data_IF_726564452926
#
_entry.id   IF_726564452926
#
_cell.length_a   1.000
_cell.length_b   1.000
_cell.length_c   1.000
_cell.angle_alpha   90.00
_cell.angle_beta   90.00
_cell.angle_gamma   90.00
#
_symmetry.space_group_name_H-M   'P 1'
#
loop_
_entity.id
_entity.type
_entity.pdbx_description
1 polymer ?
#
# COMPACT_ATOMS: atom_id res chain seq x y z
N UNK A 1 -0.10 -31.50 17.04
CA UNK A 1 0.51 -30.56 15.78
C UNK A 1 -0.02 -31.30 14.52
N UNK A 2 -0.98 -30.74 13.58
CA UNK A 2 -1.17 -31.80 12.74
C UNK A 2 0.12 -32.19 11.53
N UNK A 3 0.56 -33.02 11.43
CA UNK A 3 0.75 -33.84 10.08
C UNK A 3 0.36 -32.88 8.89
N UNK A 4 1.87 -31.98 7.97
CA UNK A 4 1.58 -31.64 7.11
C UNK A 4 1.68 -32.73 6.01
N UNK A 5 0.66 -32.97 5.42
CA UNK A 5 0.25 -33.69 3.95
C UNK A 5 1.33 -33.61 3.12
N UNK A 6 1.68 -34.75 2.72
CA UNK A 6 2.69 -34.89 1.56
C UNK A 6 2.42 -33.93 0.38
N UNK A 7 1.28 -33.56 0.00
CA UNK A 7 0.46 -32.78 -1.15
C UNK A 7 0.90 -31.52 -1.17
N UNK A 8 0.77 -31.29 0.42
CA UNK A 8 0.96 -29.82 0.99
C UNK A 8 2.13 -29.36 1.06
N UNK A 9 3.11 -30.29 1.48
CA UNK A 9 4.72 -30.32 1.73
C UNK A 9 5.39 -29.87 0.01
N UNK A 10 4.62 -30.73 -1.28
CA UNK A 10 4.91 -30.41 -2.37
C UNK A 10 4.53 -29.19 -3.00
N UNK A 11 3.25 -28.84 -2.78
CA UNK A 11 2.89 -27.56 -3.47
C UNK A 11 3.62 -26.07 -2.36
N UNK A 12 3.84 -26.05 -1.11
CA UNK A 12 4.75 -24.97 -0.73
C UNK A 12 5.99 -25.45 -1.53
N UNK A 13 6.68 -26.20 -1.73
CA UNK A 13 8.16 -26.25 -2.31
C UNK A 13 7.84 -25.46 -3.57
N UNK A 14 6.97 -26.16 -4.50
CA UNK A 14 7.11 -25.48 -5.88
C UNK A 14 6.45 -24.41 -6.03
N UNK A 15 5.73 -23.64 -4.46
CA UNK A 15 5.51 -21.94 -4.60
C UNK A 15 6.31 -21.29 -4.17
N UNK A 16 7.45 -22.02 -3.68
CA UNK A 16 8.84 -21.06 -3.01
C UNK A 16 9.88 -20.97 -4.72
N UNK A 17 9.91 -22.15 -5.30
CA UNK A 17 10.11 -22.30 -6.68
C UNK A 17 9.35 -20.74 -7.64
N UNK A 18 8.43 -20.56 -7.56
CA UNK A 18 7.90 -19.69 -8.27
C UNK A 18 7.60 -18.14 -7.72
N UNK A 19 7.89 -18.22 -6.74
CA UNK A 19 8.81 -17.23 -6.05
C UNK A 19 9.76 -16.79 -5.68
N UNK A 20 10.86 -17.60 -6.10
CA UNK A 20 12.42 -17.27 -6.49
C UNK A 20 12.26 -16.47 -8.03
N UNK A 21 11.53 -17.03 -8.86
CA UNK A 21 11.51 -16.78 -10.02
C UNK A 21 10.35 -14.86 -9.89
N UNK A 22 10.47 -14.43 -9.02
CA UNK A 22 9.35 -13.00 -8.96
C UNK A 22 7.92 -13.04 -9.03
N UNK A 23 7.16 -14.11 -8.80
CA UNK A 23 5.93 -14.28 -8.46
C UNK A 23 5.80 -13.66 -6.91
N UNK A 24 4.43 -12.64 -6.54
CA UNK A 24 3.92 -12.71 -5.21
C UNK A 24 4.00 -14.14 -4.63
N UNK A 25 3.65 -13.55 -3.41
CA UNK A 25 3.25 -14.75 -2.70
C UNK A 25 1.68 -15.61 -2.85
N UNK A 26 0.56 -15.05 -3.38
CA UNK A 26 -0.41 -15.33 -3.53
C UNK A 26 -0.67 -15.96 -5.03
N UNK A 27 0.51 -15.38 -6.46
CA UNK A 27 0.86 -15.59 -7.18
C UNK A 27 1.16 -17.12 -7.40
N UNK A 28 1.93 -16.63 -6.56
CA UNK A 28 3.25 -18.29 -6.59
C UNK A 28 2.32 -19.32 -5.98
N UNK A 29 1.33 -19.21 -5.07
CA UNK A 29 0.37 -20.34 -4.75
C UNK A 29 -0.27 -21.19 -5.66
N UNK A 30 -0.84 -19.65 -6.24
CA UNK A 30 -2.05 -20.00 -7.57
C UNK A 30 -1.36 -20.29 -8.58
N UNK A 31 -0.13 -20.32 -8.85
CA UNK A 31 0.50 -20.94 -9.87
C UNK A 31 0.62 -22.53 -9.78
N UNK A 32 1.31 -22.58 -8.41
CA UNK A 32 1.70 -24.17 -8.19
C UNK A 32 0.34 -24.97 -8.26
N UNK A 33 -0.78 -24.39 -7.23
CA UNK A 33 -1.70 -25.53 -7.64
C UNK A 33 -2.39 -25.45 -8.65
N UNK A 34 -2.35 -24.51 -9.94
CA UNK A 34 -2.11 -24.86 -11.44
C UNK A 34 -1.87 -25.89 -12.35
N UNK A 35 -0.05 -25.41 -11.69
CA UNK A 35 0.97 -27.13 -12.47
C UNK A 35 0.70 -28.28 -11.85
N UNK A 36 0.05 -28.26 -10.78
CA UNK A 36 0.27 -29.60 -9.70
C UNK A 36 -1.14 -29.78 -9.90
N UNK A 37 -2.27 -29.76 -10.04
CA UNK A 37 -3.36 -30.25 -9.49
C UNK A 37 -3.52 -30.34 -8.80
N UNK A 38 -3.22 -29.79 -7.36
CA UNK A 38 -3.03 -30.07 -6.11
C UNK A 38 -3.73 -29.38 -5.53
N UNK A 39 -4.82 -29.68 -4.83
CA UNK A 39 -5.66 -28.79 -3.74
C UNK A 39 -5.80 -29.40 -2.41
N UNK A 40 -5.70 -28.38 -1.28
CA UNK A 40 -5.38 -29.18 -0.16
C UNK A 40 -6.03 -27.90 1.27
N UNK A 41 -6.51 -28.05 1.52
CA UNK A 41 -7.68 -27.00 2.34
C UNK A 41 -6.80 -26.42 3.39
N UNK A 42 -6.15 -25.53 3.95
CA UNK A 42 -5.54 -24.76 4.92
C UNK A 42 -3.82 -24.76 4.24
N UNK A 43 -4.14 -25.54 3.43
CA UNK A 43 -2.16 -25.27 2.69
C UNK A 43 -1.69 -24.06 2.77
N UNK A 44 -2.16 -22.95 2.13
CA UNK A 44 -2.12 -21.43 2.05
C UNK A 44 -1.68 -21.01 3.16
N UNK A 45 -2.10 -20.86 4.63
CA UNK A 45 -2.02 -20.50 5.66
C UNK A 45 -1.10 -21.23 6.25
N UNK A 46 -0.69 -22.63 5.27
CA UNK A 46 0.30 -23.73 6.29
C UNK A 46 1.66 -22.71 5.35
N UNK A 47 1.36 -22.39 4.19
CA UNK A 47 2.62 -21.39 3.18
C UNK A 47 3.23 -20.49 3.96
N UNK A 48 1.89 -19.70 4.35
CA UNK A 48 2.12 -18.48 4.97
C UNK A 48 2.96 -18.50 6.07
N UNK A 49 2.85 -18.98 6.81
CA UNK A 49 3.49 -19.78 7.97
C UNK A 49 4.61 -20.11 7.49
N UNK A 50 4.98 -21.31 6.45
CA UNK A 50 6.71 -21.35 6.21
C UNK A 50 7.48 -20.20 5.51
N UNK A 51 6.75 -18.97 5.26
CA UNK A 51 7.02 -17.99 4.71
C UNK A 51 8.15 -16.96 5.53
N UNK A 52 6.79 -16.68 6.80
CA UNK A 52 7.25 -15.61 7.71
C UNK A 52 8.48 -16.55 8.75
N UNK A 53 8.56 -17.94 8.35
CA UNK A 53 9.94 -18.34 9.36
C UNK A 53 11.03 -18.75 8.44
N UNK A 54 10.86 -18.89 7.22
CA UNK A 54 11.76 -19.44 6.41
C UNK A 54 13.08 -18.77 6.42
N UNK A 55 13.11 -17.32 6.41
CA UNK A 55 14.20 -16.47 6.49
C UNK A 55 15.11 -16.85 7.89
N UNK A 56 14.49 -16.76 9.07
CA UNK A 56 14.87 -17.31 10.09
C UNK A 56 15.59 -19.00 10.03
N UNK A 57 15.05 -19.95 9.35
CA UNK A 57 15.59 -21.32 9.08
C UNK A 57 17.16 -21.12 8.05
N UNK A 58 16.46 -19.96 7.14
CA UNK A 58 17.72 -20.56 6.69
C UNK A 58 18.88 -19.70 6.82
N UNK A 59 19.00 -18.79 8.38
CA UNK A 59 20.07 -18.64 8.55
C UNK A 59 20.81 -19.37 9.83
N UNK A 60 19.69 -19.80 10.64
CA UNK A 60 20.22 -21.01 11.74
C UNK A 60 20.54 -22.18 10.99
N UNK A 61 20.35 -22.88 9.87
CA UNK A 61 20.68 -24.16 9.26
C UNK A 61 20.48 -23.80 7.49
N UNK A 62 21.70 -23.46 7.21
CA UNK A 62 21.97 -22.45 5.62
C UNK A 62 22.18 -24.08 5.12
N UNK A 63 22.85 -25.38 5.29
CA UNK A 63 23.08 -26.89 5.15
C UNK A 63 21.66 -27.76 5.05
N UNK A 64 20.65 -27.05 5.61
CA UNK A 64 19.22 -28.07 5.27
C UNK A 64 18.84 -27.91 3.94
N UNK A 65 18.84 -28.73 3.02
CA UNK A 65 17.88 -29.15 2.06
C UNK A 65 16.70 -28.05 2.15
N UNK A 66 15.77 -27.74 1.05
CA UNK A 66 14.81 -27.11 1.02
C UNK A 66 13.53 -27.81 1.61
N UNK A 67 13.32 -28.99 1.52
CA UNK A 67 12.28 -29.60 2.11
C UNK A 67 12.55 -29.57 3.68
N UNK A 68 14.04 -30.09 4.13
CA UNK A 68 14.17 -30.12 5.86
C UNK A 68 13.78 -28.64 6.03
N UNK A 69 14.04 -27.27 5.22
CA UNK A 69 14.13 -25.80 5.38
C UNK A 69 12.40 -25.58 6.05
N UNK A 70 11.69 -26.23 4.98
CA UNK A 70 10.23 -26.01 4.90
C UNK A 70 9.92 -26.74 6.40
N UNK A 71 10.01 -28.31 6.65
CA UNK A 71 9.63 -28.84 7.82
C UNK A 71 10.00 -28.35 9.28
N UNK A 72 11.30 -27.52 9.18
CA UNK A 72 11.95 -26.77 10.26
C UNK A 72 10.96 -25.62 10.54
N UNK A 73 10.68 -24.69 9.58
CA UNK A 73 10.23 -23.41 9.34
C UNK A 73 8.51 -23.45 9.93
N UNK A 74 8.13 -24.75 9.92
CA UNK A 74 6.46 -25.65 10.65
C UNK A 74 6.82 -25.43 11.93
N UNK A 75 8.05 -26.13 12.54
CA UNK A 75 8.32 -26.20 14.16
C UNK A 75 9.03 -25.05 14.98
N UNK A 76 9.78 -23.92 14.18
CA UNK A 76 9.86 -22.80 14.55
C UNK A 76 8.70 -21.79 15.08
N UNK A 77 8.41 -20.88 16.43
CA UNK A 77 7.98 -19.56 16.60
C UNK A 77 9.04 -18.85 15.61
N UNK A 78 8.02 -17.99 14.98
CA UNK A 78 9.21 -17.17 14.18
C UNK A 78 9.37 -15.93 15.01
N UNK A 79 10.86 -15.75 15.27
CA UNK A 79 11.44 -14.59 15.75
C UNK A 79 11.61 -13.24 14.30
N UNK A 80 10.99 -12.23 14.73
CA UNK A 80 10.97 -11.30 13.87
C UNK A 80 12.37 -10.87 13.33
N UNK A 81 12.98 -10.86 14.52
CA UNK A 81 14.71 -10.46 14.21
C UNK A 81 15.42 -10.95 13.43
N UNK A 82 15.04 -12.28 13.26
CA UNK A 82 15.51 -13.80 12.40
C UNK A 82 15.22 -13.48 11.12
N UNK A 83 14.16 -13.13 10.63
CA UNK A 83 13.15 -13.41 9.77
C UNK A 83 13.66 -11.88 8.54
N UNK A 84 13.95 -11.12 8.97
CA UNK A 84 14.59 -10.42 8.29
C UNK A 84 16.18 -10.68 7.61
N UNK A 85 16.33 -10.44 6.24
CA UNK A 85 17.97 -10.35 5.65
C UNK A 85 18.81 -9.16 6.52
N UNK A 86 19.79 -9.45 6.56
CA UNK A 86 20.81 -8.58 7.58
C UNK A 86 20.43 -7.21 6.81
N UNK A 87 20.62 -7.29 5.45
CA UNK A 87 20.26 -5.72 5.20
C UNK A 87 19.39 -5.06 5.32
N UNK A 88 18.03 -5.73 5.49
CA UNK A 88 17.06 -4.92 5.46
C UNK A 88 17.06 -4.68 7.10
N UNK A 89 17.50 -5.92 7.90
CA UNK A 89 17.46 -4.93 8.93
C UNK A 89 18.31 -4.28 9.95
N UNK A 90 19.74 -4.18 9.15
CA UNK A 90 20.98 -2.98 9.53
C UNK A 90 20.05 -1.38 8.94
N UNK A 91 19.43 -1.46 7.98
CA UNK A 91 19.12 -0.27 7.52
C UNK A 91 17.63 0.38 8.23
N UNK A 92 16.69 -0.95 8.68
CA UNK A 92 15.12 -0.42 9.65
C UNK A 92 15.53 -0.25 11.10
N UNK A 93 16.62 -1.22 11.35
CA UNK A 93 16.51 -1.25 13.17
C UNK A 93 16.98 0.24 13.44
N UNK A 94 17.76 1.13 12.83
CA UNK A 94 18.27 2.31 13.55
C UNK A 94 17.03 3.32 13.65
N UNK A 95 15.70 2.78 12.18
CA UNK A 95 14.42 4.04 12.16
C UNK A 95 13.71 3.64 12.62
N UNK A 96 13.07 2.00 13.09
CA UNK A 96 12.08 1.98 13.70
C UNK A 96 12.56 1.21 15.07
N UNK A 97 14.11 1.37 15.20
CA UNK A 97 14.15 0.20 16.61
C UNK A 97 13.63 -0.71 16.83
N UNK A 98 13.99 -1.64 17.98
CA UNK A 98 13.83 -3.08 18.54
C UNK A 98 12.20 -3.12 18.24
N UNK A 99 11.64 -2.06 18.90
CA UNK A 99 9.83 -2.30 19.11
C UNK A 99 9.43 -2.30 17.40
N UNK A 100 9.36 -1.55 16.45
CA UNK A 100 8.86 -1.22 15.32
C UNK A 100 9.24 -2.49 14.21
N UNK A 101 10.65 -3.01 14.36
CA UNK A 101 10.99 -4.19 13.51
C UNK A 101 10.07 -5.24 14.40
N UNK A 102 9.82 -5.39 15.50
CA UNK A 102 8.90 -6.72 15.92
C UNK A 102 7.48 -6.57 15.53
N UNK A 103 7.01 -5.16 15.36
CA UNK A 103 5.59 -4.35 14.99
C UNK A 103 5.40 -4.70 13.53
N UNK A 104 6.44 -5.18 12.72
CA UNK A 104 6.19 -4.98 11.09
C UNK A 104 5.55 -6.28 10.71
N UNK A 105 5.47 -7.29 11.63
CA UNK A 105 4.46 -8.31 10.97
C UNK A 105 2.69 -8.48 12.15
N UNK A 106 2.85 -8.02 12.80
CA UNK A 106 1.46 -6.79 13.23
C UNK A 106 0.52 -7.06 12.00
N UNK A 107 -0.81 -7.47 12.00
CA UNK A 107 -1.68 -7.91 10.91
C UNK A 107 -2.62 -7.60 11.56
N UNK A 108 -4.08 -6.99 10.61
CA UNK A 108 -5.40 -6.92 11.27
C UNK A 108 -5.85 -6.59 9.94
N UNK A 109 -7.33 -7.40 9.72
CA UNK A 109 -7.74 -7.47 8.22
C UNK A 109 -8.65 -5.76 8.44
N UNK A 110 -8.48 -5.31 7.08
CA UNK A 110 -9.55 -4.26 7.02
C UNK A 110 -10.33 -4.49 5.71
N UNK A 111 -11.78 -4.35 6.25
CA UNK A 111 -12.57 -3.60 4.98
C UNK A 111 -12.98 -2.50 5.05
N UNK A 112 -13.53 -1.92 4.27
CA UNK A 112 -14.13 -0.48 3.63
C UNK A 112 -15.67 -0.67 3.13
N UNK A 113 -16.35 -0.46 3.76
CA UNK A 113 -17.99 -0.01 3.17
C UNK A 113 -17.95 0.50 1.62
N UNK A 114 -18.65 0.03 1.13
CA UNK A 114 -18.74 0.67 -0.58
C UNK A 114 -20.13 1.71 0.16
N UNK A 115 -19.82 2.52 0.00
CA UNK A 115 -20.73 3.63 0.24
C UNK A 115 -21.58 4.14 -0.99
N UNK A 116 -21.42 3.88 -1.60
CA UNK A 116 -22.06 3.82 -3.67
C UNK A 116 -22.93 2.74 -3.29
N UNK A 117 -23.04 1.56 -2.36
CA UNK A 117 -23.88 0.65 -2.35
C UNK A 117 -24.85 0.25 -1.44
N UNK A 118 -24.26 0.60 -0.23
CA UNK A 118 -24.68 0.05 1.06
C UNK A 118 -24.08 1.18 1.83
N UNK A 119 -25.27 1.36 2.95
CA UNK A 119 -24.97 2.36 3.90
C UNK A 119 -24.02 1.54 4.99
N UNK A 120 -23.51 2.07 5.94
CA UNK A 120 -22.74 1.70 6.88
C UNK A 120 -23.61 1.43 7.81
N UNK A 121 -24.75 1.50 8.18
CA UNK A 121 -25.65 1.01 9.60
C UNK A 121 -26.15 -0.18 8.87
N UNK A 122 -26.40 -0.05 7.25
CA UNK A 122 -27.15 -1.59 7.22
C UNK A 122 -25.99 -2.62 7.43
N UNK A 123 -24.70 -2.08 7.07
CA UNK A 123 -24.24 -3.33 6.77
C UNK A 123 -23.36 -3.82 7.85
N UNK A 124 -23.24 -3.03 8.67
CA UNK A 124 -22.73 -3.04 10.71
C UNK A 124 -24.03 -4.05 11.14
N UNK A 125 -24.94 -3.85 10.59
CA UNK A 125 -26.20 -4.57 11.04
C UNK A 125 -26.46 -6.18 10.67
N UNK A 126 -26.02 -6.26 9.37
CA UNK A 126 -26.00 -7.31 8.91
C UNK A 126 -25.18 -8.16 9.54
N UNK A 127 -23.65 -7.47 9.44
CA UNK A 127 -22.50 -8.09 9.50
C UNK A 127 -22.69 -8.61 11.29
N UNK A 128 -23.93 -7.89 12.40
CA UNK A 128 -24.24 -8.79 13.71
C UNK A 128 -24.70 -9.56 13.66
N UNK A 129 -25.75 -9.53 12.76
CA UNK A 129 -26.84 -10.51 12.61
C UNK A 129 -25.58 -11.72 11.94
N UNK A 130 -25.23 -11.86 11.67
CA UNK A 130 -24.23 -12.55 10.99
C UNK A 130 -23.17 -13.51 11.99
N UNK A 131 -23.49 -12.51 13.10
CA UNK A 131 -22.58 -12.86 14.44
C UNK A 131 -20.56 -12.60 13.72
N UNK A 132 -20.51 -11.74 12.87
CA UNK A 132 -19.71 -11.36 12.22
C UNK A 132 -18.59 -10.42 13.33
N UNK A 133 -17.29 -10.54 14.25
CA UNK A 133 -17.11 -9.40 14.69
C UNK A 133 -15.98 -8.23 14.18
N UNK A 134 -16.69 -7.07 14.06
CA UNK A 134 -15.64 -5.95 13.50
C UNK A 134 -15.74 -5.09 14.48
N UNK A 135 -15.00 -3.38 14.46
CA UNK A 135 -15.20 -2.92 15.06
C UNK A 135 -14.40 -1.49 13.71
N UNK A 136 -15.69 -0.57 14.22
CA UNK A 136 -15.37 0.58 13.36
C UNK A 136 -14.12 1.38 13.23
N UNK A 137 -13.15 1.64 12.68
CA UNK A 137 -12.23 2.94 12.73
C UNK A 137 -12.49 4.23 13.43
N UNK A 138 -12.07 5.04 14.40
CA UNK A 138 -12.92 6.29 14.94
C UNK A 138 -12.70 7.58 13.82
N UNK A 139 -11.54 7.59 12.88
CA UNK A 139 -11.19 8.64 12.55
C UNK A 139 -12.01 8.39 10.78
N UNK A 140 -12.09 7.04 10.54
CA UNK A 140 -12.85 6.49 9.05
C UNK A 140 -14.32 5.53 9.51
N UNK A 141 -15.32 5.87 9.79
CA UNK A 141 -16.73 5.48 10.25
C UNK A 141 -17.07 4.24 9.28
N UNK A 142 -16.82 4.46 7.64
CA UNK A 142 -17.41 3.43 6.73
C UNK A 142 -16.10 2.30 6.92
N UNK A 143 -14.83 2.01 7.51
CA UNK A 143 -13.45 1.10 7.73
C UNK A 143 -13.99 0.71 8.74
N UNK A 144 -13.81 -0.86 8.37
CA UNK A 144 -14.16 -1.95 9.48
C UNK A 144 -12.70 -2.82 10.12
N UNK A 145 -12.03 -2.72 10.84
CA UNK A 145 -11.84 -3.69 11.73
C UNK A 145 -12.05 -4.95 11.88
N UNK A 146 -11.64 -5.75 10.52
CA UNK A 146 -12.12 -7.17 11.29
C UNK A 146 -11.26 -8.47 11.87
N UNK A 147 -11.86 -9.48 12.36
CA UNK A 147 -11.11 -10.73 13.11
C UNK A 147 -10.24 -11.54 12.45
N UNK A 148 -11.22 -11.51 10.71
CA UNK A 148 -11.14 -12.69 10.04
C UNK A 148 -10.23 -11.86 8.43
N UNK A 149 -9.85 -12.79 7.77
CA UNK A 149 -10.13 -11.96 6.40
C UNK A 149 -10.94 -11.72 5.99
N UNK A 150 -11.33 -10.54 4.96
CA UNK A 150 -12.77 -10.00 4.23
C UNK A 150 -13.09 -10.82 3.17
N UNK A 151 -12.04 -11.54 2.39
CA UNK A 151 -12.07 -12.55 1.65
C UNK A 151 -13.42 -13.43 1.70
N UNK A 152 -13.34 -14.03 3.00
CA UNK A 152 -14.49 -14.70 3.20
C UNK A 152 -15.54 -14.31 3.53
N UNK A 153 -16.17 -12.92 3.26
CA UNK A 153 -17.09 -12.39 3.57
C UNK A 153 -17.78 -12.21 2.31
N UNK A 154 -19.14 -12.58 1.90
CA UNK A 154 -19.86 -12.52 0.60
C UNK A 154 -20.24 -11.10 0.48
N UNK A 155 -20.24 -9.91 1.08
CA UNK A 155 -19.91 -8.74 0.93
C UNK A 155 -19.00 -8.49 0.34
N UNK A 156 -17.34 -8.94 0.36
CA UNK A 156 -16.58 -8.75 -0.87
C UNK A 156 -16.82 -8.96 -2.43
N UNK A 157 -17.54 -10.65 -2.07
CA UNK A 157 -17.77 -10.96 -3.46
C UNK A 157 -18.91 -10.20 -4.39
N UNK A 158 -19.66 -9.53 -3.58
CA UNK A 158 -21.14 -8.15 -3.78
C UNK A 158 -20.36 -6.71 -4.42
N UNK A 159 -19.40 -6.71 -3.61
CA UNK A 159 -18.85 -5.41 -3.49
C UNK A 159 -19.09 -4.42 -2.82
N UNK A 160 -19.98 -4.87 -1.66
CA UNK A 160 -20.55 -3.97 -0.57
C UNK A 160 -19.33 -3.94 0.53
N UNK A 161 -18.38 -4.49 0.31
CA UNK A 161 -17.14 -4.40 1.08
C UNK A 161 -15.97 -4.60 0.08
N UNK A 162 -15.31 -3.71 0.72
CA UNK A 162 -13.82 -3.57 -0.67
C UNK A 162 -12.89 -3.50 0.71
N UNK A 163 -11.78 -5.45 0.28
CA UNK A 163 -10.67 -5.12 1.61
C UNK A 163 -9.65 -3.99 0.77
N UNK A 164 -8.79 -3.04 2.00
CA UNK A 164 -8.17 -2.04 1.44
C UNK A 164 -7.71 -1.78 3.13
N UNK A 165 -6.66 -1.50 3.43
CA UNK A 165 -6.07 -1.04 4.95
C UNK A 165 -6.16 -0.10 4.97
N UNK A 166 -5.96 0.52 6.14
CA UNK A 166 -6.30 2.02 6.77
C UNK A 166 -5.33 2.93 6.45
N UNK A 167 -3.91 2.29 6.36
CA UNK A 167 -3.20 3.45 5.52
C UNK A 167 -3.20 3.48 4.04
N UNK A 168 -3.74 2.98 3.10
CA UNK A 168 -4.73 3.13 1.90
C UNK A 168 -5.76 4.16 1.91
N UNK A 169 -6.68 4.02 3.07
CA UNK A 169 -7.70 5.15 3.25
C UNK A 169 -7.11 6.48 3.84
N UNK A 170 -6.12 6.45 4.65
CA UNK A 170 -5.61 7.74 5.03
C UNK A 170 -4.84 8.71 3.63
N UNK A 171 -4.28 8.18 3.07
CA UNK A 171 -3.85 8.37 1.48
C UNK A 171 -4.79 8.97 0.84
N UNK A 172 -6.30 8.62 0.61
CA UNK A 172 -6.73 9.41 -0.18
C UNK A 172 -7.75 10.72 0.79
N UNK A 173 -7.38 10.28 1.72
CA UNK A 173 -7.75 11.56 2.85
C UNK A 173 -7.01 12.57 2.80
N UNK A 174 -5.95 12.98 2.75
CA UNK A 174 -4.90 13.43 2.62
C UNK A 174 -4.72 14.13 1.05
N UNK A 175 -5.32 13.74 0.24
CA UNK A 175 -5.63 14.08 -1.11
C UNK A 175 -6.79 15.22 -0.83
N UNK A 176 -7.71 14.72 -0.38
CA UNK A 176 -9.10 15.74 0.38
C UNK A 176 -9.54 15.77 -1.22
N UNK A 177 -10.28 14.57 -2.17
CA UNK A 177 -11.28 15.03 -3.31
C UNK A 177 -12.16 15.62 -2.89
N UNK A 178 -12.81 16.49 -3.96
CA UNK A 178 -13.85 17.17 -4.13
C UNK A 178 -14.77 17.07 -4.85
N UNK A 179 -15.95 16.65 -5.02
CA UNK A 179 -16.82 16.79 -6.35
C UNK A 179 -16.51 18.02 -7.48
N UNK A 180 -16.81 17.20 -8.60
CA UNK A 180 -16.52 17.95 -9.69
C UNK A 180 -14.88 17.71 -9.99
N UNK A 181 -13.81 18.03 -9.14
CA UNK A 181 -12.42 17.82 -9.78
C UNK A 181 -12.54 17.04 -10.08
N UNK A 182 -11.04 17.30 -11.51
CA UNK A 182 -10.39 16.34 -12.05
C UNK A 182 -8.98 15.70 -11.53
N UNK A 183 -8.96 14.32 -11.18
CA UNK A 183 -7.87 14.13 -10.36
C UNK A 183 -7.31 12.61 -11.55
N UNK A 184 -5.87 13.07 -11.68
CA UNK A 184 -4.77 12.58 -12.37
C UNK A 184 -4.39 11.49 -11.30
N UNK A 185 -4.53 10.31 -11.32
CA UNK A 185 -3.88 9.31 -10.60
C UNK A 185 -3.18 8.22 -11.49
N UNK A 186 -1.64 8.24 -10.65
CA UNK A 186 -0.27 7.33 -11.29
C UNK A 186 -0.09 6.30 -10.54
N UNK A 187 -0.32 4.91 -10.97
CA UNK A 187 -0.49 4.29 -10.50
C UNK A 187 -1.10 3.08 -9.87
N UNK A 188 -2.81 3.91 -10.54
CA UNK A 188 -4.07 3.68 -9.97
C UNK A 188 -4.12 1.98 -9.94
N UNK A 189 -4.35 1.38 -10.79
CA UNK A 189 -4.34 -0.28 -10.45
C UNK A 189 -3.56 -1.27 -9.58
N UNK A 190 -4.83 -1.90 -8.82
CA UNK A 190 -6.15 -2.19 -9.72
C UNK A 190 -7.25 -1.24 -8.79
N UNK A 191 -7.24 -0.14 -8.39
CA UNK A 191 -8.42 0.75 -8.52
C UNK A 191 -8.95 0.75 -6.95
N UNK A 192 -8.61 0.70 -5.84
CA UNK A 192 -8.69 0.41 -4.82
C UNK A 192 -9.00 1.89 -4.04
N UNK A 193 -7.81 2.65 -4.15
CA UNK A 193 -7.92 3.84 -4.02
C UNK A 193 -8.84 4.90 -5.05
N UNK A 194 -8.73 4.53 -6.33
CA UNK A 194 -9.77 5.41 -7.04
C UNK A 194 -10.71 5.06 -6.32
N UNK A 195 -11.23 4.03 -6.68
CA UNK A 195 -13.02 3.98 -5.74
C UNK A 195 -13.19 3.99 -4.71
N UNK A 196 -12.12 4.67 -3.57
CA UNK A 196 -12.20 5.81 -2.60
C UNK A 196 -12.43 7.07 -2.91
N UNK A 197 -11.94 7.30 -3.70
CA UNK A 197 -12.13 8.73 -4.64
C UNK A 197 -13.96 9.13 -4.56
N UNK A 198 -13.55 7.88 -5.68
CA UNK A 198 -15.08 8.10 -5.93
C UNK A 198 -16.50 8.06 -4.86
N UNK A 199 -16.04 7.06 -3.69
CA UNK A 199 -16.79 7.40 -3.07
C UNK A 199 -17.10 8.48 -2.04
N UNK A 200 -15.80 8.97 -1.75
CA UNK A 200 -16.15 10.21 -1.14
C UNK A 200 -16.56 11.25 -2.12
N UNK A 201 -16.41 11.39 -3.10
CA UNK A 201 -16.71 12.30 -3.81
C UNK A 201 -18.49 11.89 -4.71
N UNK A 202 -19.21 10.65 -4.65
CA UNK A 202 -20.06 10.45 -4.44
C UNK A 202 -20.35 10.01 -6.42
N UNK A 203 -18.80 9.66 -6.95
CA UNK A 203 -18.73 9.39 -7.98
C UNK A 203 -18.68 10.78 -9.37
N UNK A 204 -18.47 12.19 -8.12
CA UNK A 204 -18.62 13.63 -8.81
C UNK A 204 -17.66 14.29 -9.72
N UNK A 205 -16.32 13.34 -9.19
CA UNK A 205 -15.05 13.68 -9.77
C UNK A 205 -14.51 12.99 -11.00
N UNK A 206 -13.81 13.56 -11.48
CA UNK A 206 -13.69 12.90 -13.10
C UNK A 206 -11.80 12.47 -12.49
N UNK A 207 -11.75 10.80 -12.48
CA UNK A 207 -10.20 10.45 -12.50
C UNK A 207 -9.78 10.21 -13.50
N UNK A 208 -8.85 10.50 -13.88
CA UNK A 208 -8.05 9.98 -15.09
C UNK A 208 -6.73 9.11 -14.66
N UNK A 209 -7.24 7.52 -14.29
CA UNK A 209 -6.37 6.54 -13.41
C UNK A 209 -5.21 6.13 -14.90
N UNK A 210 -4.05 6.06 -14.60
CA UNK A 210 -3.11 6.01 -15.25
C UNK A 210 -2.28 4.80 -14.35
N UNK A 211 -2.03 3.44 -15.65
CA UNK A 211 -1.74 2.10 -15.09
C UNK A 211 -0.64 1.76 -16.82
N UNK A 212 0.84 1.28 -15.98
CA UNK A 212 1.59 0.53 -17.68
C UNK A 212 1.16 -0.36 -17.53
N UNK A 213 0.39 -1.13 -16.94
CA UNK A 213 -0.28 -2.87 -17.06
C UNK A 213 -1.14 -2.82 -17.51
N UNK A 214 -1.44 -2.72 -19.28
CA UNK A 214 -2.86 -3.50 -19.33
C UNK A 214 -3.94 -4.37 -18.75
N UNK A 215 -3.11 -5.64 -18.32
CA UNK A 215 -3.40 -6.74 -17.49
C UNK A 215 -4.21 -6.11 -16.34
N UNK A 216 -3.30 -5.12 -15.09
CA UNK A 216 -4.13 -4.51 -14.33
C UNK A 216 -5.21 -3.58 -14.30
N UNK A 217 -4.82 -2.77 -15.36
CA UNK A 217 -6.11 -2.01 -15.64
C UNK A 217 -7.41 -2.73 -15.91
N UNK A 218 -7.38 -4.06 -16.98
CA UNK A 218 -8.68 -4.72 -17.62
C UNK A 218 -9.62 -5.10 -16.03
N UNK A 219 -8.32 -5.64 -15.09
CA UNK A 219 -8.86 -5.71 -13.58
C UNK A 219 -9.36 -4.89 -12.87
N UNK A 220 -9.13 -3.61 -13.25
CA UNK A 220 -9.37 -2.37 -12.59
C UNK A 220 -10.61 -2.06 -13.07
N UNK A 221 -10.97 -1.76 -14.46
CA UNK A 221 -12.16 -2.12 -14.95
C UNK A 221 -12.86 -3.19 -14.60
N UNK A 222 -12.69 -4.10 -14.49
CA UNK A 222 -14.15 -5.11 -14.14
C UNK A 222 -14.09 -4.65 -12.30
N UNK A 223 -13.36 -4.27 -11.63
CA UNK A 223 -13.51 -3.74 -10.09
C UNK A 223 -14.70 -2.48 -10.55
N UNK A 224 -14.45 -1.49 -10.84
CA UNK A 224 -15.12 -0.06 -11.19
C UNK A 224 -16.97 -0.28 -11.04
N UNK A 225 -16.55 -1.67 -12.59
CA UNK A 225 -18.07 -1.95 -12.54
C UNK A 225 -18.45 -2.56 -11.29
N UNK A 226 -18.13 -3.46 -10.34
CA UNK A 226 -18.16 -4.40 -9.53
C UNK A 226 -18.76 -3.56 -8.17
N UNK A 227 -17.83 -2.32 -8.42
CA UNK A 227 -18.13 -1.43 -6.90
C UNK A 227 -19.27 0.07 -7.36
N UNK A 228 -19.53 -0.28 -8.79
CA UNK A 228 -20.82 0.83 -9.10
C UNK A 228 -19.90 2.29 -9.17
N UNK A 229 -18.90 2.18 -9.47
CA UNK A 229 -17.76 2.87 -9.64
C UNK A 229 -17.77 4.32 -10.80
N UNK A 230 -17.67 5.28 -11.35
CA UNK A 230 -18.29 5.74 -12.61
C UNK A 230 -17.55 6.91 -12.35
N UNK A 231 -17.48 7.94 -13.47
CA UNK A 231 -16.38 8.63 -14.09
C UNK A 231 -14.75 8.42 -13.87
N UNK A 232 -14.13 7.28 -14.16
CA UNK A 232 -13.03 7.35 -14.06
C UNK A 232 -12.90 6.90 -16.22
N UNK A 233 -11.81 7.48 -16.35
CA UNK A 233 -10.97 7.70 -17.57
C UNK A 233 -9.77 5.98 -17.30
N UNK A 234 -9.85 5.35 -17.64
CA UNK A 234 -8.62 4.26 -17.54
C UNK A 234 -7.36 4.40 -18.74
N UNK A 235 -6.39 4.53 -18.54
CA UNK A 235 -5.30 4.52 -19.57
C UNK A 235 -4.10 4.20 -19.42
N UNK A 236 -4.25 3.11 -20.28
CA UNK A 236 -2.88 2.24 -20.12
C UNK A 236 -1.43 3.41 -20.62
N UNK A 237 -0.90 3.77 -19.76
CA UNK A 237 0.26 4.62 -20.10
C UNK A 237 1.64 4.55 -19.48
N UNK A 238 2.75 5.65 -19.58
CA UNK A 238 3.95 5.37 -18.82
C UNK A 238 3.59 6.87 -17.60
N UNK A 239 3.33 6.72 -16.40
CA UNK A 239 3.55 8.33 -15.82
C UNK A 239 4.36 9.06 -15.92
N UNK A 240 5.44 8.76 -16.47
CA UNK A 240 6.62 9.76 -16.64
C UNK A 240 6.41 10.71 -17.80
N UNK A 241 5.62 9.95 -19.10
CA UNK A 241 5.28 10.54 -19.92
C UNK A 241 4.04 11.23 -20.35
N UNK A 242 3.04 10.82 -19.23
CA UNK A 242 1.87 11.44 -19.29
C UNK A 242 1.12 12.52 -19.20
N UNK A 243 0.42 13.22 -20.16
CA UNK A 243 -0.37 14.44 -20.45
C UNK A 243 -1.40 14.30 -20.38
N UNK A 244 -1.95 15.31 -19.34
CA UNK A 244 -3.35 15.63 -18.56
C UNK A 244 -3.46 17.33 -19.27
N UNK A 245 -4.56 17.25 -19.98
CA UNK A 245 -5.13 18.86 -20.34
C UNK A 245 -5.18 19.75 -19.00
N UNK A 246 -5.80 19.22 -18.11
CA UNK A 246 -5.90 19.93 -17.15
C UNK A 246 -6.35 18.58 -15.98
N UNK A 247 -6.09 18.97 -14.78
CA UNK A 247 -6.25 18.27 -13.71
C UNK A 247 -5.91 19.31 -12.21
N UNK A 248 -7.10 19.06 -11.14
CA UNK A 248 -6.74 20.02 -10.48
C UNK A 248 -5.69 19.14 -9.00
N UNK A 249 -5.63 18.42 -9.45
CA UNK A 249 -4.86 16.88 -8.42
C UNK A 249 -4.18 15.97 -8.67
N UNK A 250 -2.86 15.76 -8.83
CA UNK A 250 -2.50 14.38 -8.73
C UNK A 250 -2.14 13.38 -7.44
N UNK A 251 -2.79 12.51 -7.78
CA UNK A 251 -2.19 11.14 -6.28
C UNK A 251 -1.54 10.34 -7.11
N UNK A 252 -0.11 10.04 -6.81
CA UNK A 252 0.62 9.41 -7.02
C UNK A 252 1.03 8.28 -6.05
N UNK A 253 0.36 7.25 -6.35
CA UNK A 253 0.65 6.37 -5.85
C UNK A 253 1.97 5.21 -6.64
N UNK A 254 2.79 5.81 -6.00
CA UNK A 254 4.15 5.58 -6.70
C UNK A 254 5.13 4.19 -6.85
N UNK A 255 5.16 3.27 -7.45
CA UNK A 255 6.01 1.86 -7.50
C UNK A 255 7.20 2.08 -6.76
N UNK A 256 7.03 1.23 -5.87
CA UNK A 256 7.94 1.21 -4.65
C UNK A 256 7.96 -0.40 -4.01
N UNK A 257 9.32 -0.48 -3.05
CA UNK A 257 9.91 -1.55 -2.70
C UNK A 257 8.72 -2.57 -2.26
N UNK A 258 7.41 -2.09 -1.43
CA UNK A 258 6.32 -2.68 -1.14
C UNK A 258 6.88 -2.81 0.81
N UNK A 259 8.08 -2.78 1.03
CA UNK A 259 8.82 -2.64 2.50
C UNK A 259 7.49 -2.38 3.51
N UNK A 260 6.61 -1.84 3.36
CA UNK A 260 5.88 -1.74 4.23
C UNK A 260 4.78 -2.25 4.49
N UNK A 261 4.41 -3.59 3.25
CA UNK A 261 3.24 -4.47 3.40
C UNK A 261 3.94 -5.88 4.02
N UNK A 262 5.08 -5.73 4.59
CA UNK A 262 5.70 -7.34 5.02
C UNK A 262 4.53 -7.92 5.96
N UNK A 263 3.62 -7.30 6.28
CA UNK A 263 2.49 -8.05 7.46
C UNK A 263 1.79 -8.63 6.47
N UNK A 264 1.30 -8.24 5.45
CA UNK A 264 0.72 -8.44 4.30
C UNK A 264 1.29 -9.74 3.74
N UNK A 265 2.32 -9.45 2.49
CA UNK A 265 3.04 -9.95 2.14
C UNK A 265 4.58 -10.58 2.72
N UNK A 266 4.50 -11.42 3.95
CA UNK A 266 5.88 -12.11 4.50
C UNK A 266 6.82 -12.41 2.85
N UNK A 267 6.73 -12.92 1.92
CA UNK A 267 8.23 -13.00 1.18
C UNK A 267 8.55 -11.63 0.67
N UNK A 268 8.22 -10.84 1.23
CA UNK A 268 8.96 -9.29 0.62
C UNK A 268 10.31 -9.08 1.01
N UNK A 269 10.70 -9.88 1.87
CA UNK A 269 11.81 -9.77 2.61
C UNK A 269 12.85 -10.26 1.62
N UNK A 270 12.32 -11.63 1.23
CA UNK A 270 12.56 -13.14 0.79
C UNK A 270 13.13 -12.59 -0.63
N UNK A 271 12.28 -11.46 -1.39
CA UNK A 271 12.85 -11.23 -3.05
C UNK A 271 13.16 -10.10 -2.78
N UNK A 272 12.50 -8.93 -2.21
CA UNK A 272 13.59 -7.35 -2.07
C UNK A 272 15.35 -7.64 -2.16
N UNK A 273 15.69 -6.81 -2.91
CA UNK A 273 17.45 -6.71 -3.08
C UNK A 273 17.57 -5.22 -2.98
N UNK A 274 18.99 -5.28 -2.38
CA UNK A 274 19.19 -3.60 -2.60
C UNK A 274 18.52 -2.67 -3.62
N UNK A 275 19.49 -3.46 -4.69
CA UNK A 275 19.37 -2.61 -5.87
C UNK A 275 18.00 -2.64 -6.52
N UNK A 276 16.82 -2.82 -6.02
CA UNK A 276 15.14 -2.48 -6.47
C UNK A 276 15.18 -1.37 -5.70
N UNK A 277 15.24 -1.25 -4.64
CA UNK A 277 15.27 0.62 -3.92
C UNK A 277 15.84 1.96 -4.49
N UNK A 278 17.09 1.14 -5.11
CA UNK A 278 18.07 2.24 -5.86
C UNK A 278 17.45 2.49 -7.36
N UNK A 279 16.55 1.51 -7.82
CA UNK A 279 16.42 1.79 -9.29
C UNK A 279 14.71 2.55 -9.15
N UNK A 280 13.94 1.64 -8.06
CA UNK A 280 12.55 2.96 -7.77
C UNK A 280 12.71 4.19 -7.30
N UNK A 281 13.74 4.10 -6.47
CA UNK A 281 14.01 5.71 -5.90
C UNK A 281 14.23 6.75 -7.26
N UNK A 282 15.06 6.41 -8.41
CA UNK A 282 15.24 6.98 -9.58
C UNK A 282 13.94 6.99 -9.89
N UNK A 283 13.12 5.81 -10.20
CA UNK A 283 12.03 6.10 -10.75
C UNK A 283 10.88 7.12 -10.12
N UNK A 284 10.85 7.14 -9.08
CA UNK A 284 9.91 7.92 -8.15
C UNK A 284 10.52 9.39 -8.05
N UNK A 285 11.53 9.16 -8.36
CA UNK A 285 12.15 11.55 -8.67
C UNK A 285 11.94 11.42 -9.78
N UNK A 286 11.64 10.72 -10.98
CA UNK A 286 11.39 11.38 -12.41
C UNK A 286 9.79 11.24 -11.97
N UNK A 287 8.86 10.65 -11.64
CA UNK A 287 7.42 11.11 -11.69
C UNK A 287 7.61 12.40 -10.63
N UNK A 288 8.29 12.45 -9.23
CA UNK A 288 7.80 13.88 -9.08
C UNK A 288 8.20 14.73 -9.67
N UNK A 289 9.30 14.86 -10.30
CA UNK A 289 9.67 15.99 -11.38
C UNK A 289 8.24 16.10 -12.41
N UNK A 290 7.97 15.09 -12.83
CA UNK A 290 7.08 15.16 -13.87
C UNK A 290 5.93 16.45 -13.54
N UNK A 291 5.45 15.89 -12.09
CA UNK A 291 4.46 16.43 -11.31
C UNK A 291 4.56 18.31 -10.97
N UNK A 292 5.61 18.47 -10.64
CA UNK A 292 6.28 19.77 -10.14
C UNK A 292 6.28 20.27 -12.14
N UNK A 293 6.69 19.25 -13.14
CA UNK A 293 6.75 20.04 -14.55
C UNK A 293 5.08 20.50 -14.75
N UNK A 294 4.33 19.53 -14.38
CA UNK A 294 2.75 19.72 -14.38
C UNK A 294 2.36 21.19 -13.72
N UNK A 295 2.99 21.05 -12.65
CA UNK A 295 2.19 22.76 -11.70
C UNK A 295 1.32 22.17 -10.81
N UNK A 296 1.03 21.04 -10.42
CA UNK A 296 -0.44 20.10 -9.79
C UNK A 296 -0.49 20.11 -8.66
N UNK A 297 -1.29 20.51 -7.71
CA UNK A 297 -1.16 20.21 -6.33
C UNK A 297 -0.78 18.38 -6.17
N UNK A 298 -0.09 18.03 -5.48
CA UNK A 298 0.44 16.07 -5.87
C UNK A 298 0.48 15.96 -4.33
N UNK A 299 -0.47 14.74 -4.22
CA UNK A 299 0.11 13.55 -2.91
C UNK A 299 0.86 12.89 -3.36
N UNK A 300 2.10 12.50 -3.04
CA UNK A 300 2.90 11.21 -2.84
C UNK A 300 2.76 10.43 -2.17
N UNK A 301 2.47 9.21 -1.87
CA UNK A 301 2.39 7.85 -1.54
C UNK A 301 3.30 7.04 -2.04
N UNK A 302 3.75 6.20 -1.07
CA UNK A 302 4.48 4.78 -0.99
C UNK A 302 4.31 3.79 -0.14
N UNK A 303 4.09 2.66 -0.17
CA UNK A 303 3.80 1.98 0.85
C UNK A 303 5.32 1.16 0.97
N UNK A 304 6.23 2.21 1.73
CA UNK A 304 7.73 2.09 1.64
C UNK A 304 7.89 2.45 3.34
N UNK A 305 9.14 1.61 3.57
CA UNK A 305 10.03 1.71 5.10
C UNK A 305 10.86 2.25 4.80
N UNK A 306 11.69 2.59 3.84
CA UNK A 306 12.48 3.32 3.19
C UNK A 306 12.76 4.95 3.14
N UNK A 307 13.64 5.25 3.44
CA UNK A 307 13.70 6.88 3.38
C UNK A 307 13.94 7.42 2.18
N UNK A 308 14.96 6.66 1.37
CA UNK A 308 14.68 6.71 -0.06
C UNK A 308 13.89 6.58 -0.93
N UNK A 309 12.49 6.01 -0.78
CA UNK A 309 11.52 5.58 -1.47
C UNK A 309 10.53 7.05 -0.48
N UNK A 310 10.59 7.93 0.69
CA UNK A 310 10.03 8.88 1.21
C UNK A 310 10.24 9.87 0.93
N UNK A 311 11.20 10.46 2.78
CA UNK A 311 11.69 11.37 3.06
C UNK A 311 12.56 12.54 1.67
N UNK A 312 13.39 11.56 1.74
CA UNK A 312 14.49 12.13 0.66
C UNK A 312 14.06 12.31 -0.95
N UNK A 313 12.99 11.72 -0.72
CA UNK A 313 12.34 12.24 -2.30
C UNK A 313 11.90 13.45 -2.16
N UNK A 314 11.02 13.50 -1.52
CA UNK A 314 10.27 15.23 -0.97
C UNK A 314 11.27 16.56 -0.11
N UNK A 315 12.53 15.83 0.21
CA UNK A 315 13.64 16.98 0.68
C UNK A 315 13.54 18.16 -0.32
N UNK A 316 13.43 17.88 -1.46
CA UNK A 316 14.41 18.60 -2.70
C UNK A 316 13.49 19.64 -2.87
N UNK A 317 12.19 19.20 -2.26
CA UNK A 317 10.62 19.88 -2.73
C UNK A 317 10.04 20.61 -1.32
N UNK A 318 11.39 20.42 -0.15
CA UNK A 318 10.26 20.92 1.10
C UNK A 318 9.71 22.41 1.12
N UNK A 319 9.79 23.43 0.02
CA UNK A 319 9.19 24.61 -0.23
C UNK A 319 7.70 24.53 -0.56
N UNK A 320 7.39 23.54 -1.25
CA UNK A 320 6.13 23.28 -1.74
C UNK A 320 5.53 21.89 -0.76
N UNK A 321 5.96 21.87 0.25
CA UNK A 321 5.65 20.39 1.34
C UNK A 321 3.99 21.46 1.94
N UNK A 322 2.87 20.77 1.77
CA UNK A 322 1.58 21.18 3.07
C UNK A 322 1.80 20.58 4.09
N UNK A 323 1.98 20.38 5.49
CA UNK A 323 2.48 19.92 6.46
C UNK A 323 1.27 18.87 6.90
N UNK A 324 1.50 17.43 6.65
CA UNK A 324 0.26 16.67 7.31
C UNK A 324 0.57 16.60 8.88
N UNK A 325 -1.23 16.17 9.26
CA UNK A 325 -0.84 16.46 10.94
C UNK A 325 -1.22 15.27 11.33
N UNK A 326 -2.09 14.05 10.94
CA UNK A 326 -2.47 12.62 10.84
C UNK A 326 -1.50 11.31 10.93
N UNK A 327 -1.41 10.74 11.35
CA UNK A 327 -0.39 9.33 11.18
C UNK A 327 1.17 10.03 12.27
N UNK A 328 2.17 8.98 12.00
CA UNK A 328 3.19 9.49 12.74
C UNK A 328 4.05 10.19 11.71
N UNK A 329 5.14 11.36 12.65
CA UNK A 329 6.05 11.51 12.30
C UNK A 329 6.93 11.17 11.03
N UNK A 330 7.50 11.88 10.17
CA UNK A 330 8.73 11.12 9.37
C UNK A 330 10.08 10.56 9.80
N UNK A 331 10.87 10.15 9.55
CA UNK A 331 12.26 9.77 10.50
C UNK A 331 12.88 11.70 10.57
N UNK A 332 13.21 11.47 11.91
CA UNK A 332 13.65 12.35 12.47
C UNK A 332 15.39 13.10 11.48
N UNK A 333 15.62 12.03 11.35
CA UNK A 333 17.19 12.02 9.98
C UNK A 333 16.69 13.22 9.07
N UNK A 334 15.96 13.21 8.43
CA UNK A 334 15.46 14.16 7.28
C UNK A 334 14.71 15.54 8.20
N UNK A 335 14.93 16.33 7.21
CA UNK A 335 14.61 18.23 6.85
C UNK A 335 13.40 18.19 7.68
N UNK A 336 12.46 17.14 6.78
CA UNK A 336 10.94 17.53 6.15
C UNK A 336 10.56 16.46 7.06
N UNK A 337 10.59 16.12 8.11
CA UNK A 337 10.06 14.58 9.15
C UNK A 337 9.11 15.35 9.97
N UNK A 338 8.65 16.61 9.84
CA UNK A 338 7.43 16.95 11.16
C UNK A 338 6.50 17.50 9.95
N UNK A 339 6.65 17.65 8.59
CA UNK A 339 5.78 18.14 7.50
C UNK A 339 5.25 16.82 7.12
N UNK A 340 5.36 15.63 6.83
CA UNK A 340 5.74 14.17 6.33
C UNK A 340 4.54 13.46 7.02
N UNK A 341 4.21 12.63 6.87
CA UNK A 341 3.67 11.54 7.49
C UNK A 341 3.62 10.27 7.16
N UNK A 342 4.15 9.38 8.27
CA UNK A 342 4.50 7.78 7.86
C UNK A 342 2.75 7.42 8.60
N UNK A 343 2.99 5.81 8.31
CA UNK A 343 2.31 4.74 9.18
C UNK A 343 3.06 3.88 9.13
N UNK A 344 2.70 2.83 10.41
CA UNK A 344 3.36 1.70 10.48
C UNK A 344 2.62 0.56 11.36
N UNK A 345 2.74 -0.69 11.11
CA UNK A 345 1.80 -1.82 11.65
C UNK A 345 1.60 -1.54 13.05
N UNK A 346 2.59 -1.50 13.86
CA UNK A 346 2.88 -1.12 15.26
C UNK A 346 1.75 -0.18 16.22
N UNK A 347 1.91 0.95 15.26
CA UNK A 347 1.61 2.05 16.13
C UNK A 347 0.42 2.03 15.14
N UNK A 348 -0.08 2.27 14.10
CA UNK A 348 -1.10 2.62 13.49
C UNK A 348 -2.21 1.51 13.00
N UNK A 349 -1.81 -0.02 13.41
CA UNK A 349 -2.48 -1.33 13.03
C UNK A 349 -2.58 -0.92 11.21
N UNK A 350 -1.70 -0.58 10.64
CA UNK A 350 -2.47 -0.61 9.72
C UNK A 350 -0.73 -1.12 8.51
N UNK A 351 -0.70 -0.87 7.24
CA UNK A 351 0.56 -1.15 6.76
C UNK A 351 1.40 -0.22 6.80
N UNK A 352 2.76 -0.15 6.30
CA UNK A 352 3.66 0.85 6.41
C UNK A 352 3.92 1.89 4.94
N UNK A 353 3.11 2.72 5.79
CA UNK A 353 3.01 3.98 4.11
C UNK A 353 4.08 5.29 4.45
N UNK A 354 4.51 6.19 3.72
CA UNK A 354 5.08 7.00 3.41
C UNK A 354 3.99 7.86 2.63
N UNK A 355 3.48 9.07 3.28
CA UNK A 355 3.03 10.36 2.98
C UNK A 355 3.53 11.83 2.82
N UNK A 356 3.39 12.33 1.92
CA UNK A 356 3.50 13.86 1.41
C UNK A 356 2.64 14.29 0.53
N UNK A 357 2.08 15.15 1.03
CA UNK A 357 1.38 16.26 0.38
C UNK A 357 2.02 17.81 -0.42
N UNK A 358 2.19 18.05 -1.46
CA UNK A 358 2.92 19.00 -2.07
C UNK A 358 2.01 19.86 -3.14
N UNK A 359 2.19 21.47 -2.70
CA UNK A 359 1.24 22.66 -3.72
C UNK A 359 2.90 22.94 -4.96
N UNK A 360 2.38 22.29 -5.97
CA UNK A 360 3.14 22.65 -6.75
C UNK A 360 3.05 23.65 -7.68
N UNK A 361 2.11 24.57 -7.53
CA UNK A 361 1.20 25.76 -7.77
C UNK A 361 2.25 26.72 -7.41
N UNK A 362 3.03 27.00 -7.92
CA UNK A 362 4.19 28.67 -7.73
C UNK A 362 2.96 29.77 -7.38
N UNK A 363 3.33 30.39 -6.24
CA UNK A 363 2.98 31.28 -5.72
C UNK A 363 3.77 32.48 -6.82
N UNK A 364 3.07 33.32 -7.96
CA UNK A 364 3.35 34.71 -7.65
C UNK A 364 3.40 35.20 -6.85
N UNK A 365 5.04 35.57 -6.23
CA UNK A 365 5.16 36.35 -4.91
C UNK A 365 4.33 37.76 -5.04
N UNK A 366 3.12 37.76 -5.10
CA UNK A 366 2.49 39.10 -4.97
C UNK A 366 3.01 39.53 -3.58
N UNK A 367 4.66 40.32 -3.73
CA UNK A 367 4.65 41.55 -2.57
C UNK A 367 3.76 42.55 -2.79
N UNK A 368 2.41 42.88 -2.41
CA UNK A 368 1.58 44.28 -2.46
C UNK A 368 2.66 45.37 -2.01
N UNK A 369 3.58 45.78 -3.17
CA UNK A 369 4.16 47.17 -3.30
C UNK A 369 3.37 47.98 -2.10
N UNK A 370 3.52 48.56 -0.57
CA UNK A 370 3.10 49.55 -0.03
C UNK A 370 3.33 50.67 -1.02
N UNK A 371 2.05 51.10 -1.75
CA UNK A 371 2.12 52.58 -2.18
C UNK A 371 2.65 53.37 -1.17
N UNK A 372 3.13 54.22 -1.25
CA UNK A 372 3.66 55.40 -0.37
C UNK A 372 3.22 56.34 -0.98
N UNK A 373 1.83 56.64 -0.87
CA UNK A 373 0.88 58.08 -1.15
C UNK A 373 1.95 59.03 -0.92
N UNK A 374 1.84 60.16 -1.71
CA UNK A 374 2.59 61.55 -1.98
C UNK A 374 2.23 62.00 -0.42
N UNK A 375 3.66 62.78 -0.21
CA UNK A 375 3.36 64.31 0.15
C UNK A 375 5.03 65.22 -0.47
N UNK A 376 5.21 65.89 -1.93
CA UNK A 376 4.44 66.94 -1.34
C UNK A 376 4.56 67.51 0.40
N UNK A 377 5.35 68.30 0.50
CA UNK A 377 6.09 69.76 0.15
C UNK A 377 7.56 70.05 0.64
#
# INVERSE_FOLDING_TARGET
>A
MNEMSQECLELIEKALLNLVRGLSTEASFKAAVRELGIRVEGCYQTYFRVLRALPQVKRLYPLLNRRRQIEEALKQDINPKLALPTWIKERLLPLLGEEGLNGLFTHYPWARVNELKISVEEITLDLRERGVPFQQDPQFPFLLKLRDPPSTLPHVKEGTLIPQDRASVLAVSVLDPKPGETILEVGSSPGVKTSLIQQLTRNSSQVVAVDISKKRIELQKELMKKWSVENVHLVQGDGINFWVRRADKIFMDAPCSNSGTINVDPSIPLRLKRNDVVRLKILQARLLRRALELGIPTVYVTCSLFPEEGEFQVERYQDYLIPIRTGSPGYRRSKVWLRVARTFPHLDGSEGFFLAKLDFRKEETIDPTPQLQGSRE
#
